data_IF_436944226062
#
_entry.id   IF_436944226062
#
_cell.length_a   1.000
_cell.length_b   1.000
_cell.length_c   1.000
_cell.angle_alpha   90.00
_cell.angle_beta   90.00
_cell.angle_gamma   90.00
#
_symmetry.space_group_name_H-M   'P 1'
#
loop_
_entity.id
_entity.type
_entity.pdbx_description
1 polymer ?
#
# COMPACT_ATOMS: atom_id res chain seq x y z
N UNK A 1 -20.68 11.39 8.23
CA UNK A 1 -19.61 12.39 7.44
C UNK A 1 -19.39 12.18 5.90
N UNK A 2 -19.14 13.07 5.10
CA UNK A 2 -18.85 12.96 3.96
C UNK A 2 -17.27 12.78 3.91
N UNK A 3 -17.27 11.77 2.60
CA UNK A 3 -15.45 11.16 2.08
C UNK A 3 -15.02 12.15 2.63
N UNK A 4 -13.38 12.10 2.93
CA UNK A 4 -12.78 12.53 2.56
C UNK A 4 -10.85 12.23 2.51
N UNK A 5 -9.97 12.75 2.46
CA UNK A 5 -8.41 12.20 1.98
C UNK A 5 -7.65 13.59 2.55
N UNK A 6 -7.22 12.89 3.67
CA UNK A 6 -6.31 13.81 4.66
C UNK A 6 -4.56 13.05 4.84
N UNK A 7 -3.74 14.08 4.53
CA UNK A 7 -2.23 14.45 4.29
C UNK A 7 -1.99 13.88 5.21
N UNK A 8 -0.47 13.19 5.28
CA UNK A 8 0.61 13.49 6.34
C UNK A 8 2.00 13.12 6.03
N UNK A 9 2.37 14.15 5.89
CA UNK A 9 2.40 15.67 6.18
C UNK A 9 1.53 16.45 5.85
N UNK A 10 0.40 17.27 5.29
CA UNK A 10 -0.19 18.28 4.69
C UNK A 10 0.32 19.30 4.45
N UNK A 11 1.96 19.54 4.31
CA UNK A 11 2.39 20.71 3.62
C UNK A 11 3.66 19.96 2.55
N UNK A 12 3.78 18.74 2.47
CA UNK A 12 4.38 18.19 1.36
C UNK A 12 3.67 18.38 0.08
N UNK A 13 4.28 18.85 -1.19
CA UNK A 13 3.80 18.88 -2.28
C UNK A 13 2.11 19.42 -2.58
N UNK A 14 1.85 20.61 -2.29
CA UNK A 14 0.82 20.47 -2.09
C UNK A 14 0.15 20.78 -3.65
N UNK A 15 0.50 20.81 -4.47
CA UNK A 15 0.63 20.49 -6.06
C UNK A 15 -0.52 19.28 -6.61
N UNK A 16 0.69 18.19 -5.81
CA UNK A 16 -0.09 16.87 -6.00
C UNK A 16 -0.92 16.40 -5.39
N UNK A 17 -1.42 17.00 -4.46
CA UNK A 17 -2.48 16.53 -3.35
C UNK A 17 -3.95 16.56 -4.16
N UNK A 18 -4.16 17.05 -5.08
CA UNK A 18 -5.41 17.30 -5.90
C UNK A 18 -5.61 15.68 -6.55
N UNK A 19 -4.63 15.28 -7.49
CA UNK A 19 -4.55 14.14 -8.31
C UNK A 19 -4.34 12.88 -7.87
N UNK A 20 -3.82 12.72 -6.06
CA UNK A 20 -3.60 11.84 -5.29
C UNK A 20 -4.73 12.10 -5.01
N UNK A 21 -5.53 12.84 -4.51
CA UNK A 21 -7.04 12.57 -4.14
C UNK A 21 -8.11 11.72 -4.72
N UNK A 22 -8.01 12.72 -6.32
CA UNK A 22 -8.71 11.53 -7.16
C UNK A 22 -7.96 10.35 -7.38
N UNK A 23 -7.35 10.15 -7.19
CA UNK A 23 -6.47 8.10 -7.64
C UNK A 23 -7.11 7.79 -6.12
N UNK A 24 -6.97 8.40 -5.07
CA UNK A 24 -7.35 7.55 -3.98
C UNK A 24 -8.48 7.18 -3.56
N UNK A 25 -9.75 8.54 -3.81
CA UNK A 25 -11.54 8.18 -4.52
C UNK A 25 -11.82 7.27 -5.35
N UNK A 26 -10.67 6.89 -6.23
CA UNK A 26 -11.39 6.13 -7.54
C UNK A 26 -10.85 4.78 -6.67
N UNK A 27 -9.39 4.30 -6.01
CA UNK A 27 -9.69 3.45 -5.59
C UNK A 27 -10.57 3.09 -4.55
N UNK A 28 -11.55 3.82 -3.40
CA UNK A 28 -12.27 4.11 -2.76
C UNK A 28 -13.25 3.13 -3.47
N UNK A 29 -13.83 3.54 -4.62
CA UNK A 29 -15.59 3.64 -5.32
C UNK A 29 -15.08 2.29 -5.89
N UNK A 30 -13.73 1.70 -6.79
CA UNK A 30 -14.04 0.72 -7.42
C UNK A 30 -13.04 -0.62 -6.31
N UNK A 31 -12.72 -0.47 -5.44
CA UNK A 31 -12.09 -1.76 -4.51
C UNK A 31 -12.91 -1.92 -3.46
N UNK A 32 -14.00 -2.81 -3.49
CA UNK A 32 -15.64 -3.51 -2.65
C UNK A 32 -14.60 -3.48 -1.22
N UNK A 33 -13.76 -3.74 -0.56
CA UNK A 33 -12.76 -3.76 0.71
C UNK A 33 -12.30 -2.60 1.27
N UNK A 34 -12.41 -1.33 0.32
CA UNK A 34 -12.46 0.11 0.52
C UNK A 34 -13.91 0.98 1.22
N UNK A 35 -14.97 0.50 0.33
CA UNK A 35 -15.62 1.13 0.41
C UNK A 35 -16.38 1.50 1.71
N UNK A 36 -16.12 0.87 2.77
CA UNK A 36 -16.39 0.87 4.04
C UNK A 36 -15.76 2.19 5.14
N UNK A 37 -14.79 2.23 4.73
CA UNK A 37 -13.88 3.47 4.86
C UNK A 37 -14.43 5.05 4.85
N UNK A 38 -14.53 5.66 6.07
CA UNK A 38 -15.52 7.08 5.80
C UNK A 38 -14.50 8.03 5.84
N UNK A 39 -12.90 7.74 5.94
CA UNK A 39 -12.29 8.89 5.59
C UNK A 39 -10.25 8.00 4.56
N UNK A 40 -9.57 8.25 4.03
CA UNK A 40 -8.27 8.22 4.08
C UNK A 40 -7.53 8.79 4.79
N UNK A 41 -6.24 8.27 4.99
CA UNK A 41 -5.12 9.04 5.34
C UNK A 41 -3.79 8.58 4.76
N UNK A 42 -3.10 9.62 4.00
CA UNK A 42 -2.37 9.03 2.86
C UNK A 42 -0.44 9.72 3.27
N UNK A 43 0.33 8.95 3.62
CA UNK A 43 1.63 9.21 4.42
C UNK A 43 2.55 9.12 2.75
N UNK A 44 3.52 9.44 3.41
CA UNK A 44 4.67 10.55 2.55
C UNK A 44 5.59 9.19 3.10
N UNK A 45 6.69 8.93 2.02
CA UNK A 45 7.64 7.87 1.76
C UNK A 45 8.88 8.85 2.56
N UNK A 46 9.06 8.42 3.86
CA UNK A 46 10.43 9.19 4.55
C UNK A 46 9.95 10.29 4.75
N UNK A 47 8.61 11.08 4.59
CA UNK A 47 9.00 12.09 5.19
C UNK A 47 9.35 13.36 3.67
N UNK A 48 9.63 12.95 2.39
CA UNK A 48 9.85 13.36 1.40
C UNK A 48 9.21 13.13 -0.66
N UNK A 49 8.25 12.26 -0.47
CA UNK A 49 7.48 11.94 -1.60
C UNK A 49 6.31 10.77 -1.06
N UNK A 50 4.89 11.55 -1.97
CA UNK A 50 3.79 10.84 -1.67
C UNK A 50 4.13 9.88 -2.61
N UNK A 51 4.57 9.79 -3.85
CA UNK A 51 4.64 8.79 -4.66
C UNK A 51 5.96 8.14 -4.85
N UNK A 52 6.46 6.70 -4.68
CA UNK A 52 7.25 6.04 -4.36
C UNK A 52 7.26 4.48 -4.70
N UNK A 53 8.19 3.80 -4.44
CA UNK A 53 8.39 2.16 -4.76
C UNK A 53 8.35 1.73 -3.65
N UNK A 54 8.13 0.35 -3.63
CA UNK A 54 8.78 -0.52 -2.42
C UNK A 54 9.30 -1.77 -2.41
N UNK A 55 10.63 -2.45 -2.24
CA UNK A 55 11.22 -3.39 -2.67
C UNK A 55 10.08 -4.52 -2.92
N UNK A 56 8.91 -4.72 -2.44
CA UNK A 56 7.78 -5.41 -2.91
C UNK A 56 7.04 -5.29 -3.76
N UNK A 57 6.69 -3.86 -4.56
CA UNK A 57 6.07 -3.25 -5.20
C UNK A 57 6.98 -2.53 -5.86
N UNK A 58 7.26 -2.28 -7.29
CA UNK A 58 8.32 -2.13 -8.21
C UNK A 58 6.81 -1.06 -8.86
N UNK A 59 6.08 -0.99 -8.94
CA UNK A 59 4.77 0.12 -8.98
C UNK A 59 5.14 1.29 -8.55
N UNK A 60 4.88 2.25 -8.72
CA UNK A 60 4.66 3.79 -8.28
C UNK A 60 3.06 3.74 -7.82
N UNK A 61 3.82 4.42 -6.20
CA UNK A 61 2.05 3.97 -5.27
C UNK A 61 2.22 5.16 -4.54
N UNK A 62 1.33 5.33 -3.84
CA UNK A 62 1.23 6.10 -2.63
C UNK A 62 0.81 5.22 -1.28
N UNK A 63 0.85 5.44 -0.29
CA UNK A 63 0.70 4.79 1.06
C UNK A 63 -0.42 4.74 1.90
N UNK A 64 -1.19 4.86 1.84
CA UNK A 64 -2.67 5.12 2.05
C UNK A 64 -3.36 4.15 3.52
N UNK A 65 -4.00 4.67 3.98
CA UNK A 65 -4.82 4.16 5.24
C UNK A 65 -6.01 4.53 5.49
N UNK A 66 -7.23 3.40 5.13
CA UNK A 66 -8.44 3.79 4.98
C UNK A 66 -9.44 3.64 6.25
N UNK A 67 -9.93 4.18 6.96
CA UNK A 67 -10.57 4.35 7.94
C UNK A 67 -11.80 4.01 8.09
N UNK A 68 -11.93 2.60 8.73
CA UNK A 68 -13.10 2.60 8.28
C UNK A 68 -13.79 2.27 9.94
N UNK A 69 -15.25 2.15 9.81
CA UNK A 69 -15.75 1.33 11.25
C UNK A 69 -15.10 0.46 12.05
N UNK A 70 -14.78 -0.63 11.37
CA UNK A 70 -14.52 -2.07 11.91
C UNK A 70 -12.89 -1.79 12.25
N UNK A 71 -12.26 -1.70 11.05
CA UNK A 71 -10.65 -1.82 11.31
C UNK A 71 -10.26 -0.72 10.19
N UNK A 72 -9.10 -0.10 10.66
CA UNK A 72 -7.88 0.56 9.57
C UNK A 72 -7.73 -0.17 8.62
N UNK A 73 -7.68 -0.02 7.20
CA UNK A 73 -6.81 -0.84 6.27
C UNK A 73 -5.85 -0.37 5.49
N UNK A 74 -4.75 -0.78 5.36
CA UNK A 74 -3.52 -0.06 4.85
C UNK A 74 -3.79 -0.53 3.41
N UNK A 75 -3.17 0.00 2.14
CA UNK A 75 -3.28 -0.01 0.73
C UNK A 75 -2.07 0.80 0.48
N UNK A 76 -1.61 0.40 -0.95
CA UNK A 76 -1.09 0.95 -1.76
C UNK A 76 -1.76 1.19 -3.18
N UNK A 77 -2.16 2.79 -3.51
CA UNK A 77 -3.07 3.58 -4.66
C UNK A 77 -1.77 3.55 -5.37
N UNK A 78 -2.55 3.37 -6.63
CA UNK A 78 -1.42 3.13 -7.91
C UNK A 78 -1.90 4.97 -8.68
N UNK A 79 -0.85 5.12 -9.25
CA UNK A 79 -1.48 6.15 -10.64
C UNK A 79 -2.65 6.04 -11.45
N UNK A 80 -3.10 4.70 -11.83
CA UNK A 80 -3.93 4.05 -12.27
C UNK A 80 -5.67 4.36 -11.28
N UNK A 81 -5.35 4.62 -10.17
CA UNK A 81 -5.99 4.70 -9.34
C UNK A 81 -7.01 3.08 -8.79
N UNK A 82 -5.95 2.59 -9.40
CA UNK A 82 -6.23 0.84 -8.50
C UNK A 82 -5.30 0.39 -7.32
N UNK A 83 -5.86 -0.16 -6.37
CA UNK A 83 -5.10 -0.28 -5.27
C UNK A 83 -5.09 -1.77 -4.97
N UNK A 84 -4.01 -2.12 -4.00
CA UNK A 84 -3.20 -3.38 -3.63
C UNK A 84 -3.44 -3.16 -1.71
N UNK A 85 -4.52 -3.88 -1.84
CA UNK A 85 -4.35 -4.41 -0.06
C UNK A 85 -3.71 -5.50 0.61
N UNK A 86 -2.35 -4.79 1.39
CA UNK A 86 -1.87 -5.75 2.16
C UNK A 86 -3.06 -7.11 2.66
N UNK A 87 -2.51 -7.59 2.84
CA UNK A 87 -3.69 -8.69 3.89
C UNK A 87 -2.84 -8.43 4.99
N UNK A 88 -3.42 -7.86 6.49
CA UNK A 88 -2.72 -8.14 7.34
C UNK A 88 -2.54 -9.27 7.70
N UNK A 89 -1.21 -10.09 8.60
CA UNK A 89 -0.72 -11.29 8.44
C UNK A 89 -1.90 -12.38 9.17
N UNK A 90 -2.90 -11.78 9.71
CA UNK A 90 -3.97 -12.63 10.10
C UNK A 90 -5.00 -12.89 8.99
N UNK A 91 -5.22 -12.09 7.67
CA UNK A 91 -6.57 -12.98 7.32
C UNK A 91 -5.62 -13.41 6.17
N UNK A 92 -4.60 -13.61 5.74
CA UNK A 92 -4.16 -14.52 5.28
C UNK A 92 -4.35 -16.31 5.86
N UNK A 93 -4.38 -16.67 6.47
CA UNK A 93 -5.15 -17.93 7.50
C UNK A 93 -6.29 -18.16 7.67
N UNK A 94 -7.23 -17.06 6.83
CA UNK A 94 -8.70 -18.15 7.06
C UNK A 94 -9.13 -18.30 5.49
N UNK A 95 -8.39 -17.46 4.63
CA UNK A 95 -8.70 -18.03 3.10
C UNK A 95 -7.64 -18.79 2.67
N UNK A 96 -7.76 -19.73 3.13
CA UNK A 96 -6.85 -21.17 2.38
C UNK A 96 -7.49 -22.17 2.94
N UNK A 97 -8.92 -22.04 2.48
CA UNK A 97 -9.89 -23.59 2.41
C UNK A 97 -10.83 -23.06 1.07
N UNK A 98 -10.54 -23.85 0.06
CA UNK A 98 -11.01 -23.36 -1.30
C UNK A 98 -9.64 -22.57 -1.67
N UNK A 99 -9.16 -23.33 -2.68
CA UNK A 99 -8.65 -23.65 -3.85
C UNK A 99 -7.77 -24.48 -4.54
N UNK A 100 -7.55 -25.17 -5.15
CA UNK A 100 -6.35 -26.39 -6.10
C UNK A 100 -5.24 -25.81 -6.43
N UNK A 101 -4.42 -26.24 -5.51
CA UNK A 101 -2.71 -26.96 -6.09
C UNK A 101 -2.47 -25.69 -7.06
N UNK A 102 -1.89 -25.09 -6.49
CA UNK A 102 -0.09 -24.79 -6.64
C UNK A 102 1.10 -24.24 -5.95
N UNK A 103 2.18 -25.26 -5.84
CA UNK A 103 3.11 -25.20 -5.17
C UNK A 103 4.01 -23.93 -4.37
N UNK A 104 4.21 -23.95 -3.37
CA UNK A 104 4.90 -22.98 -2.43
C UNK A 104 6.58 -23.67 -2.36
N UNK A 105 7.38 -23.18 -2.52
CA UNK A 105 8.83 -23.48 -2.24
C UNK A 105 9.29 -22.68 -1.68
N UNK A 106 9.31 -22.46 -0.45
CA UNK A 106 10.86 -22.43 0.52
C UNK A 106 12.07 -21.39 -0.10
N UNK A 107 12.43 -20.80 0.42
CA UNK A 107 12.82 -20.85 1.88
C UNK A 107 13.18 -19.35 2.91
N UNK A 108 13.47 -19.25 4.17
CA UNK A 108 14.25 -18.76 5.12
C UNK A 108 15.46 -19.04 4.62
N UNK A 109 16.51 -17.59 4.11
CA UNK A 109 18.11 -17.69 4.47
C UNK A 109 18.17 -16.53 4.88
N UNK A 110 19.14 -16.21 5.89
CA UNK A 110 19.57 -14.72 5.85
C UNK A 110 20.75 -14.70 4.89
N UNK A 111 21.65 -14.41 4.21
CA UNK A 111 22.60 -14.05 4.26
C UNK A 111 23.28 -12.25 4.33
N UNK A 112 23.41 -11.95 5.36
CA UNK A 112 24.31 -10.41 5.32
C UNK A 112 25.64 -10.69 3.94
N UNK A 113 25.41 -8.96 3.70
CA UNK A 113 26.25 -8.89 2.36
C UNK A 113 27.23 -8.23 2.91
N UNK A 114 28.68 -8.96 2.84
CA UNK A 114 29.96 -7.87 2.94
C UNK A 114 30.79 -8.91 1.57
N UNK A 115 30.90 -7.97 1.00
CA UNK A 115 32.26 -7.21 0.74
C UNK A 115 33.73 -8.47 0.71
N UNK A 116 34.56 -8.24 -0.31
CA UNK A 116 35.18 -7.37 -1.36
C UNK A 116 36.49 -7.85 -2.14
N UNK A 117 35.83 -7.31 -3.07
CA UNK A 117 37.15 -7.91 -4.65
C UNK A 117 38.59 -7.95 -4.27
N UNK A 118 39.45 -9.04 -4.67
CA UNK A 118 40.86 -8.64 -4.83
C UNK A 118 41.11 -9.55 -5.65
N UNK A 119 41.64 -9.16 -7.10
CA UNK A 119 42.59 -9.73 -8.08
C UNK A 119 43.86 -9.58 -7.06
N UNK A 120 44.93 -10.94 -7.57
CA UNK A 120 45.77 -11.07 -8.14
C UNK A 120 46.47 -12.20 -8.15
#
# INVERSE_FOLDING_TARGET
MPWRVDFSPTTLLPEEQPNITTQVTTAHNNVQALRQARNATVYSAGGRAWWHTSRNDTRMHVTVRFLGANRPTRAHVYEDGTASIRPARRAALEIVEEDDGTYSPFSDEEVEADGEVAET
#
